data_IF_396978130553
#
_entry.id   IF_396978130553
#
_cell.length_a   1.000
_cell.length_b   1.000
_cell.length_c   1.000
_cell.angle_alpha   90.00
_cell.angle_beta   90.00
_cell.angle_gamma   90.00
#
_symmetry.space_group_name_H-M   'P 1'
#
loop_
_entity.id
_entity.type
_entity.pdbx_description
1 polymer ?
#
# COMPACT_ATOMS: atom_id res chain seq x y z
N UNK A 1 -4.86 25.35 6.50
CA UNK A 1 -4.57 24.75 5.50
C UNK A 1 -3.72 23.66 6.17
N UNK A 2 -3.67 22.57 5.78
CA UNK A 2 -2.43 21.32 6.51
C UNK A 2 -0.99 21.89 6.38
N UNK A 3 -0.27 21.17 7.58
CA UNK A 3 1.31 21.29 7.37
C UNK A 3 1.77 20.91 5.85
N UNK A 4 1.38 19.31 5.72
CA UNK A 4 1.73 18.89 4.12
C UNK A 4 1.34 19.45 3.13
N UNK A 5 0.24 20.09 2.80
CA UNK A 5 0.33 20.79 1.54
C UNK A 5 0.80 22.13 1.97
N UNK A 6 0.88 22.76 2.81
CA UNK A 6 2.38 24.08 2.91
C UNK A 6 3.05 23.80 2.54
N UNK A 7 3.92 22.29 3.54
CA UNK A 7 5.04 21.90 2.34
C UNK A 7 5.19 21.55 1.11
N UNK A 8 4.24 20.94 0.21
CA UNK A 8 4.51 20.90 -0.78
C UNK A 8 4.48 22.28 -2.00
N UNK A 9 3.27 23.02 -1.16
CA UNK A 9 3.53 24.62 -1.78
C UNK A 9 5.09 25.21 -1.65
N UNK A 10 5.72 25.28 -0.26
CA UNK A 10 6.90 25.67 -0.37
C UNK A 10 7.81 24.70 -1.18
N UNK A 11 7.88 23.69 -1.36
CA UNK A 11 8.59 23.16 -2.21
C UNK A 11 8.32 23.29 -3.57
N UNK A 12 7.23 23.49 -4.28
CA UNK A 12 6.88 24.07 -5.23
C UNK A 12 7.44 25.19 -5.86
N UNK A 13 7.60 25.94 -4.94
CA UNK A 13 7.66 27.55 -4.87
C UNK A 13 9.58 27.68 -5.13
N UNK A 14 9.76 27.09 -4.44
CA UNK A 14 11.32 26.54 -3.98
C UNK A 14 12.05 26.04 -5.40
N UNK A 15 11.55 25.09 -6.00
CA UNK A 15 11.57 24.77 -7.43
C UNK A 15 11.72 25.48 -8.75
N UNK A 16 10.43 26.51 -8.56
CA UNK A 16 10.13 27.41 -9.14
C UNK A 16 10.72 28.45 -9.33
N UNK A 17 11.43 29.19 -8.21
CA UNK A 17 12.25 30.24 -8.19
C UNK A 17 13.79 29.75 -8.62
N UNK A 18 14.08 28.41 -7.98
CA UNK A 18 15.82 28.21 -8.81
C UNK A 18 15.74 27.64 -9.99
N UNK A 19 14.73 27.21 -10.59
CA UNK A 19 14.45 26.00 -12.00
C UNK A 19 14.09 27.39 -13.22
N UNK A 20 13.22 28.40 -12.68
CA UNK A 20 12.72 29.41 -13.50
C UNK A 20 13.14 30.48 -13.24
N UNK A 21 13.64 30.97 -12.30
CA UNK A 21 13.80 32.18 -11.56
C UNK A 21 15.22 32.99 -11.56
N UNK A 22 16.19 31.71 -11.43
CA UNK A 22 17.49 31.55 -10.73
C UNK A 22 17.42 32.24 -9.85
N UNK A 23 17.23 32.19 -8.88
CA UNK A 23 16.88 32.56 -7.65
C UNK A 23 16.61 31.43 -6.69
N UNK A 24 17.63 31.41 -5.14
CA UNK A 24 17.46 30.36 -4.19
C UNK A 24 16.57 31.49 -3.11
N UNK A 25 15.48 30.54 -2.93
CA UNK A 25 14.93 31.71 -1.71
C UNK A 25 14.43 30.66 -0.55
N UNK A 26 14.75 29.78 -0.33
CA UNK A 26 14.93 28.70 0.24
C UNK A 26 14.90 28.92 2.28
N UNK A 27 15.80 29.57 2.34
CA UNK A 27 15.59 30.72 3.54
C UNK A 27 14.41 31.68 3.87
N UNK A 28 14.21 32.13 2.83
CA UNK A 28 12.81 32.93 2.88
C UNK A 28 11.42 32.10 3.65
N UNK A 29 11.54 31.00 3.46
CA UNK A 29 10.64 29.98 3.79
C UNK A 29 10.61 29.11 5.53
N UNK A 30 9.86 29.26 6.52
CA UNK A 30 10.10 28.17 7.13
C UNK A 30 9.24 26.87 7.01
N UNK A 31 9.83 25.70 7.55
CA UNK A 31 9.49 25.01 7.26
C UNK A 31 8.81 24.03 8.10
N UNK A 32 7.49 23.75 8.33
CA UNK A 32 6.71 23.03 9.15
C UNK A 32 7.20 22.15 9.78
N UNK A 33 7.27 22.11 11.56
CA UNK A 33 8.01 20.84 11.68
C UNK A 33 7.18 19.75 12.28
N UNK A 34 6.76 18.63 11.71
CA UNK A 34 6.11 17.77 12.52
C UNK A 34 7.07 16.68 13.59
N UNK A 35 6.04 17.16 14.65
CA UNK A 35 6.27 15.83 15.79
C UNK A 35 6.18 14.45 15.70
N UNK A 36 6.95 13.06 15.52
CA UNK A 36 7.00 11.97 15.63
C UNK A 36 5.94 11.74 16.44
N UNK A 37 4.65 11.47 15.64
CA UNK A 37 3.70 10.57 16.79
C UNK A 37 3.70 9.02 16.43
N UNK A 38 3.33 8.76 17.56
CA UNK A 38 3.59 6.97 17.73
C UNK A 38 2.75 6.34 16.78
N UNK A 39 3.03 5.42 16.44
CA UNK A 39 2.15 4.79 15.07
C UNK A 39 1.17 3.82 15.76
N UNK A 40 -0.34 4.23 15.79
CA UNK A 40 -1.25 3.01 16.16
C UNK A 40 -0.96 1.85 15.07
N UNK A 41 -1.14 0.68 15.82
CA UNK A 41 -0.89 -0.62 16.07
C UNK A 41 -2.18 -1.23 15.99
N UNK A 42 -2.79 -2.00 15.19
CA UNK A 42 -3.98 -3.05 15.06
C UNK A 42 -3.79 -4.24 16.48
N UNK A 43 -4.86 -4.55 17.17
CA UNK A 43 -4.66 -5.52 17.94
C UNK A 43 -5.21 -6.33 16.85
N UNK A 44 -4.75 -8.23 17.29
CA UNK A 44 -4.93 -9.19 16.68
C UNK A 44 -6.03 -9.52 16.31
N UNK A 45 -7.46 -8.93 17.35
CA UNK A 45 -8.82 -9.19 17.42
C UNK A 45 -8.97 -8.62 16.21
N UNK A 46 -9.18 -7.46 16.24
CA UNK A 46 -9.29 -5.86 15.40
C UNK A 46 -8.81 -6.54 14.12
N UNK A 47 -8.08 -7.13 13.68
CA UNK A 47 -7.76 -7.53 12.25
C UNK A 47 -8.43 -9.16 11.32
N UNK A 48 -8.42 -9.93 12.91
CA UNK A 48 -9.67 -11.03 12.74
C UNK A 48 -10.77 -10.71 12.36
N UNK A 49 -11.85 -9.86 13.27
CA UNK A 49 -12.97 -9.55 12.88
C UNK A 49 -12.90 -8.49 11.70
N UNK A 50 -12.00 -7.93 11.38
CA UNK A 50 -11.73 -7.08 9.90
C UNK A 50 -12.09 -8.43 9.02
N UNK A 51 -11.13 -9.35 8.73
CA UNK A 51 -10.83 -10.15 8.03
C UNK A 51 -11.92 -11.48 7.32
N UNK A 52 -12.52 -11.55 8.74
CA UNK A 52 -13.84 -12.65 8.59
C UNK A 52 -14.87 -11.59 7.59
N UNK A 53 -14.78 -10.43 8.00
CA UNK A 53 -15.99 -9.39 6.96
C UNK A 53 -16.35 -9.42 5.83
N UNK A 54 -14.76 -9.67 5.33
CA UNK A 54 -14.34 -9.57 4.16
C UNK A 54 -15.31 -11.02 3.35
N UNK A 55 -16.06 -10.68 2.46
CA UNK A 55 -16.53 -11.54 1.60
C UNK A 55 -16.15 -12.56 0.21
N UNK A 56 -15.12 -11.50 -0.58
CA UNK A 56 -14.76 -11.42 -1.74
C UNK A 56 -13.25 -12.24 -1.36
N UNK A 57 -12.77 -13.80 -2.04
CA UNK A 57 -11.81 -13.86 -1.56
C UNK A 57 -10.27 -13.20 -2.21
N UNK A 58 -10.77 -12.67 -3.00
CA UNK A 58 -9.66 -11.68 -3.67
C UNK A 58 -9.19 -10.47 -2.36
N UNK A 59 -10.43 -10.25 -1.91
CA UNK A 59 -9.94 -9.40 -0.72
C UNK A 59 -9.30 -9.63 -0.18
N UNK A 60 -9.43 -11.09 0.53
CA UNK A 60 -8.86 -11.93 1.71
C UNK A 60 -7.46 -11.75 1.36
N UNK A 61 -7.34 -12.23 0.00
CA UNK A 61 -6.22 -13.03 -0.22
C UNK A 61 -5.15 -11.22 -0.39
N UNK A 62 -5.87 -10.19 -0.82
CA UNK A 62 -4.80 -8.90 -0.53
C UNK A 62 -4.67 -8.57 0.84
N UNK A 63 -5.16 -9.08 1.91
CA UNK A 63 -5.58 -8.52 3.05
C UNK A 63 -3.88 -9.33 4.03
N UNK A 64 -3.95 -10.62 3.63
CA UNK A 64 -3.03 -11.72 3.97
C UNK A 64 -1.87 -11.32 3.16
N UNK A 65 -1.37 -10.96 2.17
CA UNK A 65 -0.46 -10.69 1.12
C UNK A 65 -0.07 -9.31 1.80
N UNK A 66 -0.90 -8.50 2.00
CA UNK A 66 -0.64 -6.89 2.67
C UNK A 66 0.47 -7.15 4.30
N UNK A 67 -0.61 -7.98 4.61
CA UNK A 67 -0.03 -8.35 6.42
C UNK A 67 1.02 -9.28 6.22
N UNK A 68 1.22 -9.73 5.30
CA UNK A 68 2.51 -10.58 5.67
C UNK A 68 4.02 -10.26 4.43
N UNK A 69 3.97 -9.68 2.96
CA UNK A 69 4.37 -9.70 2.66
C UNK A 69 4.99 -7.98 2.63
N UNK A 70 4.60 -7.12 3.67
CA UNK A 70 4.58 -5.70 4.22
C UNK A 70 4.77 -5.07 2.70
N UNK A 71 3.89 -5.25 1.49
CA UNK A 71 4.15 -4.70 0.35
C UNK A 71 3.55 -3.34 0.48
N UNK A 72 3.92 -2.20 -0.47
CA UNK A 72 3.10 -1.06 -0.07
C UNK A 72 2.14 -0.94 -1.24
N UNK A 73 0.78 -1.02 -0.71
CA UNK A 73 -0.21 -1.13 -1.58
C UNK A 73 0.18 -0.82 -3.26
N UNK A 74 0.95 0.34 -3.79
CA UNK A 74 1.26 -0.01 -4.95
C UNK A 74 2.00 -0.92 -5.35
N UNK A 75 2.37 -1.46 -4.78
CA UNK A 75 3.11 -3.01 -5.56
C UNK A 75 2.34 -3.58 -5.14
N UNK A 76 1.69 -4.15 -3.82
CA UNK A 76 0.84 -5.12 -3.92
C UNK A 76 -0.39 -5.40 -5.04
N UNK A 77 -1.02 -4.07 -5.82
CA UNK A 77 -1.87 -3.67 -6.97
C UNK A 77 -0.89 -4.12 -8.14
N UNK A 78 0.65 -3.85 -8.41
CA UNK A 78 1.20 -4.01 -9.64
C UNK A 78 1.68 -5.54 -9.84
N UNK A 79 1.88 -6.67 -8.33
CA UNK A 79 2.11 -7.55 -8.32
C UNK A 79 1.47 -8.33 -9.54
N UNK A 80 2.69 -9.29 -10.24
CA UNK A 80 2.06 -10.19 -11.51
C UNK A 80 2.90 -12.09 -11.07
N UNK A 81 2.10 -12.57 -11.98
CA UNK A 81 1.77 -13.73 -11.69
C UNK A 81 3.39 -14.32 -12.05
N UNK A 82 4.17 -13.75 -12.47
CA UNK A 82 5.50 -14.27 -12.68
C UNK A 82 6.36 -13.56 -11.47
N UNK A 83 6.15 -12.61 -10.78
CA UNK A 83 6.40 -11.90 -9.71
C UNK A 83 6.37 -13.03 -8.56
N UNK A 84 5.68 -14.23 -8.41
CA UNK A 84 5.14 -15.13 -7.57
C UNK A 84 6.01 -16.50 -7.93
N UNK A 85 6.85 -16.72 -6.60
CA UNK A 85 7.62 -18.26 -6.46
C UNK A 85 7.05 -19.30 -5.55
N UNK A 86 7.17 -20.45 -6.28
CA UNK A 86 6.26 -21.65 -5.23
C UNK A 86 6.86 -21.85 -4.14
N UNK A 87 8.31 -21.08 -3.47
CA UNK A 87 9.18 -21.04 -2.10
C UNK A 87 8.43 -19.73 -1.56
N UNK A 88 6.90 -19.21 -1.92
CA UNK A 88 6.78 -18.07 -1.10
C UNK A 88 7.73 -16.75 -1.55
N UNK A 89 8.21 -16.68 -2.27
CA UNK A 89 8.91 -15.78 -2.30
C UNK A 89 8.29 -14.54 -3.12
N UNK A 90 8.19 -13.70 -3.50
CA UNK A 90 7.74 -12.04 -4.47
C UNK A 90 9.21 -11.68 -4.95
N UNK A 91 9.58 -11.23 -5.53
CA UNK A 91 10.45 -10.59 -6.41
C UNK A 91 9.80 -9.59 -7.41
N UNK A 92 9.04 -8.29 -6.55
CA UNK A 92 9.14 -7.12 -7.69
C UNK A 92 9.24 -6.38 -9.10
N UNK A 93 9.18 -6.91 -9.53
CA UNK A 93 10.33 -7.36 -11.06
C UNK A 93 10.21 -5.52 -11.80
N UNK A 94 9.39 -5.12 -10.86
CA UNK A 94 9.89 -3.19 -10.98
C UNK A 94 10.59 -2.60 -10.47
N UNK A 95 11.51 -1.96 -10.75
CA UNK A 95 12.71 -1.43 -10.73
C UNK A 95 11.96 0.40 -10.50
N UNK A 96 11.76 0.47 -9.52
CA UNK A 96 11.90 2.40 -10.58
C UNK A 96 13.18 3.35 -10.18
N UNK A 97 13.35 3.80 -11.23
CA UNK A 97 14.23 4.29 -11.43
C UNK A 97 15.11 5.19 -10.51
N UNK A 98 14.48 5.19 -9.05
CA UNK A 98 15.21 5.70 -7.65
C UNK A 98 14.91 4.73 -6.66
N UNK A 99 14.33 3.84 -6.65
CA UNK A 99 13.98 2.90 -5.46
C UNK A 99 13.86 1.63 -6.16
N UNK A 100 15.18 0.70 -5.63
CA UNK A 100 15.19 -0.87 -5.63
C UNK A 100 14.05 -1.43 -4.68
N UNK A 101 13.41 -2.31 -5.24
CA UNK A 101 12.64 -3.35 -4.25
C UNK A 101 13.47 -4.79 -4.15
N UNK A 102 13.17 -4.88 -2.58
CA UNK A 102 14.22 -6.25 -2.80
C UNK A 102 12.81 -7.27 -2.19
N UNK A 103 13.64 -8.73 -2.40
CA UNK A 103 12.84 -9.38 -1.89
C UNK A 103 12.12 -9.78 -0.84
N UNK A 104 10.75 -10.15 -1.16
CA UNK A 104 9.76 -10.35 0.22
C UNK A 104 9.31 -11.97 0.35
N UNK A 105 8.79 -12.20 1.60
CA UNK A 105 8.01 -13.36 1.17
C UNK A 105 6.61 -13.26 2.18
N UNK A 106 5.66 -14.65 1.80
CA UNK A 106 4.33 -14.30 2.56
C UNK A 106 4.64 -16.21 3.15
N UNK A 107 3.00 -15.82 3.72
CA UNK A 107 2.61 -16.87 4.71
C UNK A 107 2.35 -18.15 3.88
N UNK A 108 1.77 -19.30 4.40
CA UNK A 108 1.01 -20.36 4.08
C UNK A 108 -0.45 -20.09 3.98
N UNK A 109 -1.10 -18.88 4.69
CA UNK A 109 -2.44 -18.86 4.66
C UNK A 109 -2.79 -17.35 3.45
N UNK A 110 -1.80 -17.42 3.20
CA UNK A 110 -1.39 -16.40 2.20
C UNK A 110 -1.48 -17.16 1.07
N UNK A 111 -0.77 -18.10 0.46
CA UNK A 111 -0.87 -18.73 -0.50
C UNK A 111 -1.78 -19.86 -0.39
N UNK A 112 -3.01 -20.63 0.29
CA UNK A 112 -3.91 -20.99 0.64
C UNK A 112 -4.89 -20.10 -0.31
N UNK A 113 -5.43 -18.59 0.51
CA UNK A 113 -5.94 -17.64 0.22
C UNK A 113 -6.12 -17.24 -1.31
N UNK A 114 -4.84 -17.01 -2.24
CA UNK A 114 -4.51 -17.09 -3.45
C UNK A 114 -5.04 -18.14 -4.35
N UNK A 115 -4.57 -19.62 -3.65
CA UNK A 115 -5.40 -20.71 -4.41
C UNK A 115 -6.65 -20.56 -4.61
N UNK A 116 -7.46 -19.98 -3.55
CA UNK A 116 -8.60 -20.35 -3.71
C UNK A 116 -9.09 -19.15 -4.59
N UNK A 117 -8.61 -17.69 -4.53
CA UNK A 117 -9.19 -16.63 -5.88
C UNK A 117 -8.53 -17.11 -6.72
N UNK A 118 -7.76 -17.48 -7.21
CA UNK A 118 -6.80 -18.18 -8.66
C UNK A 118 -7.96 -18.55 -9.80
N UNK A 119 -8.95 -19.42 -9.74
CA UNK A 119 -10.02 -19.92 -10.35
C UNK A 119 -10.96 -18.56 -11.08
N UNK A 120 -11.21 -17.56 -10.22
CA UNK A 120 -11.70 -16.28 -10.45
C UNK A 120 -11.08 -15.14 -11.34
N UNK A 121 -10.05 -15.86 -11.47
CA UNK A 121 -9.59 -14.30 -12.63
C UNK A 121 -9.36 -14.73 -13.98
N UNK A 122 -9.20 -13.77 -14.20
CA UNK A 122 -9.42 -13.21 -15.47
C UNK A 122 -7.89 -13.72 -16.69
N UNK A 123 -8.26 -15.05 -17.50
CA UNK A 123 -6.45 -15.18 -18.04
C UNK A 123 -5.54 -13.96 -18.96
N UNK A 124 -6.12 -13.00 -18.96
CA UNK A 124 -5.98 -11.90 -20.01
C UNK A 124 -4.95 -10.66 -19.38
N UNK A 125 -5.36 -11.03 -17.81
CA UNK A 125 -4.59 -9.40 -16.88
C UNK A 125 -3.49 -10.68 -15.56
N UNK A 126 -2.46 -10.34 -16.36
CA UNK A 126 -1.01 -10.58 -15.71
C UNK A 126 -1.29 -10.52 -14.30
N UNK A 127 -1.78 -9.58 -13.42
CA UNK A 127 -1.55 -8.70 -12.58
C UNK A 127 -2.59 -10.24 -11.40
N UNK A 128 -1.61 -9.98 -10.53
CA UNK A 128 -1.77 -11.25 -9.07
C UNK A 128 -3.71 -10.77 -8.84
N UNK A 129 -3.94 -9.78 -8.35
CA UNK A 129 -5.15 -9.12 -7.87
C UNK A 129 -6.03 -8.61 -8.78
N UNK A 130 -5.74 -8.21 -10.06
CA UNK A 130 -6.51 -7.66 -11.07
C UNK A 130 -7.18 -6.87 -10.19
N UNK A 131 -6.69 -6.00 -9.57
CA UNK A 131 -7.92 -4.43 -8.87
C UNK A 131 -6.57 -3.23 -9.06
N UNK A 132 -6.98 -1.98 -8.97
CA UNK A 132 -6.42 -1.07 -8.81
C UNK A 132 -6.05 -0.55 -6.97
N UNK A 133 -5.52 0.70 -6.60
CA UNK A 133 -5.90 0.96 -5.54
C UNK A 133 -6.63 1.81 -5.02
N UNK A 134 -7.69 2.42 -5.64
CA UNK A 134 -8.63 2.85 -5.57
C UNK A 134 -10.27 2.07 -5.43
N UNK A 135 -10.65 1.03 -6.03
CA UNK A 135 -11.21 -0.27 -6.03
C UNK A 135 -10.73 -0.33 -4.09
N UNK A 136 -9.65 -1.19 -4.33
CA UNK A 136 -8.70 -1.80 -2.99
C UNK A 136 -9.37 -0.54 -1.81
N UNK A 137 -9.09 0.60 -1.77
CA UNK A 137 -9.09 1.02 -0.64
C UNK A 137 -10.50 1.78 -0.52
N UNK A 138 -11.01 2.04 -1.38
CA UNK A 138 -12.85 1.65 -1.05
C UNK A 138 -13.42 0.77 -0.35
N UNK A 139 -13.22 -0.40 -0.86
CA UNK A 139 -13.63 -2.02 0.13
C UNK A 139 -13.54 -1.74 1.17
N UNK A 140 -11.46 -1.94 1.61
CA UNK A 140 -11.34 -1.59 2.48
C UNK A 140 -12.22 -0.40 3.35
N UNK A 141 -12.16 0.58 3.20
CA UNK A 141 -13.02 1.59 4.12
C UNK A 141 -14.42 0.97 4.47
N UNK A 142 -14.86 0.28 3.18
CA UNK A 142 -16.40 0.17 3.48
C UNK A 142 -17.06 -0.76 4.52
N UNK A 143 -15.52 -2.25 4.24
CA UNK A 143 -15.88 -2.62 5.50
C UNK A 143 -15.33 -3.10 6.69
N UNK A 144 -14.35 -1.86 6.97
CA UNK A 144 -13.76 -0.83 8.21
C UNK A 144 -14.97 0.14 9.12
N UNK A 145 -15.62 0.50 8.02
CA UNK A 145 -16.87 1.22 8.81
C UNK A 145 -18.23 0.62 9.11
N UNK A 146 -18.59 -0.77 8.23
CA UNK A 146 -19.09 -2.14 8.86
C UNK A 146 -18.98 -2.62 10.27
N UNK A 147 -17.58 -2.59 10.27
CA UNK A 147 -16.67 -3.99 11.55
C UNK A 147 -16.89 -2.68 12.45
N UNK A 148 -16.77 -1.26 12.45
CA UNK A 148 -16.27 -0.21 13.35
C UNK A 148 -14.95 0.09 13.47
N UNK A 149 -14.17 -0.90 12.84
CA UNK A 149 -12.16 -1.04 12.77
C UNK A 149 -11.87 -0.16 11.52
N UNK A 150 -10.88 1.02 12.08
CA UNK A 150 -10.22 1.45 10.71
C UNK A 150 -9.11 0.52 10.39
N UNK A 151 -9.48 -0.33 9.43
CA UNK A 151 -7.73 -0.96 8.72
C UNK A 151 -7.63 -0.31 7.28
N UNK A 152 -6.66 -0.28 7.50
CA UNK A 152 -6.05 0.34 5.87
C UNK A 152 -4.94 -0.51 5.51
N UNK A 153 -4.71 -0.66 4.30
CA UNK A 153 -3.36 -1.49 3.37
C UNK A 153 -1.52 -1.03 4.40
N UNK A 154 -1.87 0.35 4.47
CA UNK A 154 -0.82 1.20 5.58
C UNK A 154 -0.87 0.28 6.68
N UNK A 155 -1.92 0.40 7.65
CA UNK A 155 -1.39 0.23 8.99
C UNK A 155 -1.30 -1.65 8.93
N UNK A 156 -1.77 -2.75 7.86
CA UNK A 156 -1.53 -3.79 8.04
C UNK A 156 0.29 -4.14 7.93
N UNK A 157 0.80 -3.33 7.04
CA UNK A 157 2.59 -3.34 7.05
C UNK A 157 3.46 -3.00 8.46
N UNK A 158 2.69 -2.38 9.46
CA UNK A 158 2.87 -1.38 10.80
C UNK A 158 3.37 -2.76 11.99
#
# INVERSE_FOLDING_TARGET
MSDSIQMRIIGALCIFFRDFLDREVMDAFEMPSKSAKPTDVLSKENLQTFYSALENPKYKAVFLFAATSGLRSSKLCQLTIDDIDEDKLLVPDKESSIKETWLTFYNDEAAEAFEAFKPERDPDDDRVFQTTKQPLNWKFRHVSEEVGVKVTIQKLRR
#
